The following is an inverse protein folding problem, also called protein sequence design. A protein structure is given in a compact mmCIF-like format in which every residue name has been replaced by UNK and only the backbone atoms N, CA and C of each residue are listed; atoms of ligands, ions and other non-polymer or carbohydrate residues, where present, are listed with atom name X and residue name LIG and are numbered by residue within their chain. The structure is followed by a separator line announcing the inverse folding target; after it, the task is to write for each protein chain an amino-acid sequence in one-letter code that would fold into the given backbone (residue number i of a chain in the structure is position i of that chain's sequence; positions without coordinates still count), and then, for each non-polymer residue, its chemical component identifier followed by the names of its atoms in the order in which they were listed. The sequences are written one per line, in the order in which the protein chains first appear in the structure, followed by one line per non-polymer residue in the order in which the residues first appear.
data_IF_516308924342
#
_entry.id   IF_516308924342
#
_cell.length_a   1.000
_cell.length_b   1.000
_cell.length_c   1.000
_cell.angle_alpha   90.00
_cell.angle_beta   90.00
_cell.angle_gamma   90.00
#
_symmetry.space_group_name_H-M   'P 1'
#
loop_
_entity.id
_entity.type
_entity.pdbx_description
1 polymer ?
#
# COMPACT_ATOMS: atom_id res chain seq x y z
N UNK A 1 19.55 14.20 -21.08
CA UNK A 1 18.82 12.57 -21.23
C UNK A 1 19.19 11.91 -19.95
N UNK A 2 17.95 11.46 -19.07
CA UNK A 2 18.14 10.33 -18.17
C UNK A 2 17.09 9.70 -18.07
N UNK A 3 15.80 9.91 -18.26
CA UNK A 3 14.55 9.04 -18.02
C UNK A 3 14.62 7.92 -18.67
N UNK A 4 15.05 8.35 -19.81
CA UNK A 4 15.12 7.08 -20.96
C UNK A 4 16.24 5.94 -20.36
N UNK A 5 17.39 6.52 -19.71
CA UNK A 5 18.29 5.26 -19.47
C UNK A 5 17.83 4.80 -17.63
N UNK A 6 17.27 5.44 -17.35
CA UNK A 6 16.57 4.99 -15.91
C UNK A 6 15.32 3.96 -16.09
N UNK A 7 14.43 4.25 -17.15
CA UNK A 7 13.30 3.32 -17.85
C UNK A 7 13.71 2.11 -17.97
N UNK A 8 14.87 2.03 -18.91
CA UNK A 8 15.36 1.15 -19.62
C UNK A 8 16.29 0.25 -18.46
N UNK A 9 17.18 0.71 -17.69
CA UNK A 9 17.64 -0.10 -16.28
C UNK A 9 16.74 -0.50 -15.53
N UNK A 10 15.19 -0.02 -15.11
CA UNK A 10 14.35 -0.06 -14.31
C UNK A 10 13.25 -1.34 -15.10
N UNK A 11 13.14 -1.16 -16.72
CA UNK A 11 12.55 -2.47 -17.21
C UNK A 11 13.97 -3.50 -17.40
N UNK A 12 14.70 -3.41 -17.39
CA UNK A 12 16.02 -4.38 -17.56
C UNK A 12 16.05 -5.46 -16.35
N UNK A 13 16.04 -4.51 -15.07
CA UNK A 13 16.13 -5.17 -13.79
C UNK A 13 14.49 -5.99 -13.46
N UNK A 14 13.61 -5.03 -13.48
CA UNK A 14 11.95 -5.80 -14.17
C UNK A 14 12.26 -7.26 -14.28
N UNK A 15 12.58 -7.31 -15.72
CA UNK A 15 12.46 -8.70 -16.70
C UNK A 15 13.90 -9.29 -15.58
N UNK A 16 14.91 -8.77 -15.84
CA UNK A 16 16.12 -10.17 -14.94
C UNK A 16 15.32 -10.51 -13.65
N UNK A 17 14.42 -9.55 -12.62
CA UNK A 17 13.83 -10.32 -11.75
C UNK A 17 12.80 -10.86 -12.20
N UNK A 18 11.86 -11.31 -12.84
CA UNK A 18 10.98 -11.82 -13.42
C UNK A 18 11.75 -13.03 -13.41
N UNK A 19 12.52 -13.33 -14.61
CA UNK A 19 13.44 -14.38 -14.96
C UNK A 19 14.00 -14.90 -13.74
N UNK A 20 14.64 -14.30 -12.75
CA UNK A 20 14.92 -15.38 -12.00
C UNK A 20 13.80 -16.13 -10.71
N UNK A 21 12.81 -15.24 -10.91
CA UNK A 21 11.47 -15.71 -9.74
C UNK A 21 11.19 -17.36 -10.89
N UNK A 22 11.11 -17.39 -12.58
CA UNK A 22 10.97 -18.19 -13.27
C UNK A 22 11.65 -19.49 -13.01
N UNK A 23 12.87 -18.92 -13.28
CA UNK A 23 14.11 -19.66 -13.49
C UNK A 23 14.22 -20.82 -12.19
N UNK A 24 14.08 -20.45 -10.71
CA UNK A 24 14.30 -20.96 -9.37
C UNK A 24 13.45 -21.69 -9.07
N UNK A 25 12.18 -22.06 -9.66
CA UNK A 25 10.99 -22.55 -9.82
C UNK A 25 10.23 -22.50 -8.43
N UNK A 26 10.26 -21.51 -8.25
CA UNK A 26 9.46 -20.47 -6.68
C UNK A 26 8.02 -21.31 -6.40
N UNK A 27 7.57 -22.23 -5.89
CA UNK A 27 6.43 -22.63 -5.79
C UNK A 27 5.84 -21.76 -4.38
N UNK A 28 4.35 -21.23 -5.34
CA UNK A 28 3.56 -19.85 -4.17
C UNK A 28 4.40 -18.39 -4.07
N UNK A 29 4.87 -18.04 -5.17
CA UNK A 29 4.40 -16.40 -4.80
C UNK A 29 3.09 -15.95 -4.72
N UNK A 30 2.05 -16.84 -5.16
CA UNK A 30 0.46 -16.41 -5.10
C UNK A 30 0.22 -16.60 -3.43
N UNK A 31 0.70 -17.36 -2.70
CA UNK A 31 0.45 -17.43 -1.64
C UNK A 31 0.80 -16.23 -0.44
N UNK A 32 2.40 -15.76 -0.93
CA UNK A 32 2.81 -14.47 -0.09
C UNK A 32 1.83 -13.59 -0.76
N UNK A 33 1.36 -13.34 -1.79
CA UNK A 33 0.67 -12.21 -2.32
C UNK A 33 -0.59 -12.43 -1.79
N UNK A 34 -1.16 -13.38 -1.91
CA UNK A 34 -2.53 -13.69 -0.51
C UNK A 34 -2.66 -13.51 0.00
N UNK A 35 -1.48 -13.55 0.90
CA UNK A 35 -1.33 -13.40 2.55
C UNK A 35 -1.02 -11.98 2.73
N UNK A 36 -0.28 -11.11 1.63
CA UNK A 36 0.47 -10.01 1.73
C UNK A 36 -0.94 -8.92 1.40
N UNK A 37 -1.88 -9.16 0.61
CA UNK A 37 -3.23 -8.65 0.40
C UNK A 37 -4.19 -8.43 1.47
N UNK A 38 -4.03 -9.91 2.61
CA UNK A 38 -5.09 -9.93 3.63
C UNK A 38 -4.47 -8.86 4.12
N UNK A 39 -2.84 -8.79 5.20
CA UNK A 39 -2.27 -8.28 5.59
C UNK A 39 -2.17 -6.67 5.71
N UNK A 40 -2.67 -6.17 3.93
CA UNK A 40 -2.78 -5.03 3.54
C UNK A 40 -4.12 -4.08 3.84
N UNK A 41 -4.97 -5.03 3.76
CA UNK A 41 -6.26 -4.80 3.82
C UNK A 41 -6.76 -4.62 5.69
N UNK A 42 -5.95 -6.03 6.30
CA UNK A 42 -5.93 -5.58 7.82
C UNK A 42 -5.46 -4.39 8.56
N UNK A 43 -4.62 -4.01 7.54
CA UNK A 43 -3.62 -2.70 7.81
C UNK A 43 -4.59 -1.30 7.51
N UNK A 44 -4.93 -1.47 6.02
CA UNK A 44 -6.19 -0.63 5.90
C UNK A 44 -7.59 -0.23 7.07
N UNK A 45 -7.86 -1.29 7.49
CA UNK A 45 -9.09 -1.40 8.14
C UNK A 45 -8.51 -0.92 9.87
N UNK A 46 -7.62 -1.98 9.93
CA UNK A 46 -7.02 -1.32 11.39
C UNK A 46 -6.75 0.28 11.20
N UNK A 47 -5.85 1.11 10.06
CA UNK A 47 -5.39 2.33 10.16
C UNK A 47 -6.72 3.08 9.41
N UNK A 48 -7.60 3.05 9.42
CA UNK A 48 -8.90 4.08 9.03
C UNK A 48 -9.05 4.68 10.26
N UNK A 49 -8.94 5.47 10.61
CA UNK A 49 -9.37 6.35 11.48
C UNK A 49 -10.86 6.61 11.22
N UNK A 50 -11.38 6.74 12.68
CA UNK A 50 -12.89 6.63 12.48
C UNK A 50 -13.37 8.05 12.14
N UNK A 51 -13.94 8.44 10.96
CA UNK A 51 -14.12 9.78 10.66
C UNK A 51 -14.23 10.71 12.34
N UNK A 52 -13.05 11.32 12.11
CA UNK A 52 -13.99 12.09 13.17
C UNK A 52 -15.09 13.67 12.13
N UNK A 53 -16.34 12.80 12.13
CA UNK A 53 -17.38 13.22 11.51
C UNK A 53 -18.52 12.30 12.82
N UNK A 54 -18.82 13.07 13.50
CA UNK A 54 -19.65 14.14 14.05
C UNK A 54 -19.25 14.37 15.64
N UNK A 55 -18.94 15.63 16.12
CA UNK A 55 -19.43 16.17 17.63
C UNK A 55 -18.68 17.34 17.61
N UNK A 56 -19.00 18.19 16.58
CA UNK A 56 -18.89 19.81 16.89
C UNK A 56 -20.14 19.94 16.57
N UNK A 57 -21.09 19.48 17.08
CA UNK A 57 -22.16 20.26 18.14
C UNK A 57 -22.31 20.79 19.65
N UNK A 58 -20.46 20.77 20.05
CA UNK A 58 -20.56 21.44 21.27
C UNK A 58 -19.83 23.37 21.13
N UNK A 59 -20.40 23.50 19.86
CA UNK A 59 -20.32 25.33 19.69
C UNK A 59 -21.61 26.12 20.45
N UNK A 60 -22.61 24.92 20.93
CA UNK A 60 -23.53 25.48 21.51
C UNK A 60 -23.60 25.16 23.00
N UNK A 61 -23.13 25.63 23.29
CA UNK A 61 -23.15 25.61 25.05
C UNK A 61 -22.25 27.39 25.91
N UNK A 62 -23.73 27.93 26.09
CA UNK A 62 -23.08 28.89 27.40
C UNK A 62 -22.33 30.27 27.45
N UNK A 63 -22.29 31.60 26.91
CA UNK A 63 -23.52 32.64 27.71
C UNK A 63 -22.16 32.99 29.36
N UNK A 64 -22.10 34.34 28.91
CA UNK A 64 -21.77 34.82 29.96
C UNK A 64 -20.89 34.48 30.81
N UNK A 65 -19.52 35.66 31.01
CA UNK A 65 -19.20 36.65 32.34
C UNK A 65 -18.01 37.30 31.70
#
# INVERSE_FOLDING_TARGET
MGVIRCAFSLMAGTLFGVYLAQNYRVPNIGKLLNSGLVIAQHIEENYRKPSATTNSNDDAVDVSK
#
